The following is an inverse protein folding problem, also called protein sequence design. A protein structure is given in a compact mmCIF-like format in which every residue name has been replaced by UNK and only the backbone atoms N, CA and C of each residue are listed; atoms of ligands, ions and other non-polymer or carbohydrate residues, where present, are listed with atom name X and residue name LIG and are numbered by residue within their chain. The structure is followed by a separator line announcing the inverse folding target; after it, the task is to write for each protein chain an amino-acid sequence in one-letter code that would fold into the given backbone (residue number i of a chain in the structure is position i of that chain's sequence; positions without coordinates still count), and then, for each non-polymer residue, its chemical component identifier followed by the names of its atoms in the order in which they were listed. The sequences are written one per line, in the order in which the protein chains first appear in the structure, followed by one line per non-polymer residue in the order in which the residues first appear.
data_IF_045331900511
#
_entry.id   IF_045331900511
#
_cell.length_a   1.000
_cell.length_b   1.000
_cell.length_c   1.000
_cell.angle_alpha   90.00
_cell.angle_beta   90.00
_cell.angle_gamma   90.00
#
_symmetry.space_group_name_H-M   'P 1'
#
loop_
_entity.id
_entity.type
_entity.pdbx_description
1 polymer ?
#
# COMPACT_ATOMS: atom_id res chain seq x y z
N UNK A 1 -47.60 -12.21 6.32
CA UNK A 1 -46.25 -12.52 5.63
C UNK A 1 -45.16 -11.89 5.42
N UNK A 2 -44.30 -11.73 7.04
CA UNK A 2 -42.95 -10.97 7.04
C UNK A 2 -42.28 -12.17 5.98
N UNK A 3 -41.39 -11.21 5.06
CA UNK A 3 -40.41 -11.96 4.17
C UNK A 3 -38.92 -11.64 4.84
N UNK A 4 -38.57 -12.64 5.74
CA UNK A 4 -37.22 -12.36 6.37
C UNK A 4 -36.28 -12.26 4.78
N UNK A 5 -36.00 -11.17 4.68
CA UNK A 5 -34.75 -10.62 3.71
C UNK A 5 -33.27 -11.52 4.89
N UNK A 6 -32.84 -12.24 3.92
CA UNK A 6 -31.00 -12.96 4.67
C UNK A 6 -30.15 -11.46 5.19
N UNK A 7 -29.67 -11.57 6.23
CA UNK A 7 -28.79 -10.53 6.72
C UNK A 7 -27.59 -10.83 5.78
N UNK A 8 -27.72 -9.97 4.79
CA UNK A 8 -26.23 -9.79 4.30
C UNK A 8 -24.99 -9.35 5.15
N UNK A 9 -23.69 -10.00 5.76
CA UNK A 9 -23.08 -10.02 6.15
C UNK A 9 -22.27 -8.87 5.71
N UNK A 10 -22.01 -7.80 5.65
CA UNK A 10 -21.03 -6.78 5.51
C UNK A 10 -19.60 -6.81 4.68
N UNK A 11 -19.20 -8.18 5.38
CA UNK A 11 -17.96 -8.74 5.39
C UNK A 11 -17.66 -9.76 4.40
N UNK A 12 -19.15 -10.34 3.61
CA UNK A 12 -19.01 -11.10 2.55
C UNK A 12 -18.55 -10.44 1.37
N UNK A 13 -17.29 -10.89 0.86
CA UNK A 13 -16.63 -10.57 -0.08
C UNK A 13 -17.02 -10.52 -0.93
N UNK A 14 -17.28 -9.61 -2.34
CA UNK A 14 -18.32 -9.09 -3.42
C UNK A 14 -17.40 -9.77 -4.66
N UNK A 15 -17.93 -11.22 -4.88
CA UNK A 15 -16.69 -11.97 -6.06
C UNK A 15 -16.73 -11.66 -7.14
N UNK A 16 -18.31 -10.40 -7.73
CA UNK A 16 -18.25 -9.95 -8.98
C UNK A 16 -17.39 -8.86 -9.39
N UNK A 17 -16.78 -8.44 -8.19
CA UNK A 17 -15.45 -7.13 -8.28
C UNK A 17 -14.47 -7.88 -8.41
N UNK A 18 -13.82 -7.20 -9.64
CA UNK A 18 -12.20 -7.09 -9.88
C UNK A 18 -11.53 -6.84 -8.98
N UNK A 19 -11.16 -7.90 -7.76
CA UNK A 19 -9.96 -7.84 -6.65
C UNK A 19 -8.63 -7.65 -7.64
N UNK A 20 -7.82 -6.87 -7.72
CA UNK A 20 -6.45 -6.32 -7.98
C UNK A 20 -5.75 -6.94 -6.43
N UNK A 21 -4.75 -7.59 -6.77
CA UNK A 21 -3.66 -8.19 -6.17
C UNK A 21 -3.00 -6.39 -5.99
N UNK A 22 -3.32 -5.91 -4.25
CA UNK A 22 -2.60 -4.73 -3.79
C UNK A 22 -1.13 -4.57 -4.31
N UNK A 23 -1.51 -3.57 -5.28
CA UNK A 23 0.19 -3.25 -5.58
C UNK A 23 0.91 -2.83 -4.35
N UNK A 24 2.29 -3.23 -4.24
CA UNK A 24 3.32 -2.33 -3.39
C UNK A 24 4.35 -1.86 -4.00
N UNK A 25 4.15 -0.37 -3.94
CA UNK A 25 5.24 0.17 -4.29
C UNK A 25 6.28 0.98 -3.16
N UNK A 26 7.80 0.39 -3.73
CA UNK A 26 9.09 0.97 -2.74
C UNK A 26 8.98 2.43 -3.42
N UNK A 27 9.14 3.28 -2.01
CA UNK A 27 9.79 4.61 -1.97
C UNK A 27 10.79 4.63 -0.90
N UNK A 28 11.27 5.94 -1.76
CA UNK A 28 12.78 6.05 -0.72
C UNK A 28 12.13 7.57 0.19
N UNK A 29 11.04 7.87 0.13
CA UNK A 29 10.64 9.18 1.30
C UNK A 29 8.83 9.18 0.88
N UNK A 30 8.34 8.61 1.97
CA UNK A 30 7.06 8.82 2.56
C UNK A 30 6.30 9.96 2.43
N UNK A 31 6.68 11.17 3.26
CA UNK A 31 6.49 12.18 3.29
C UNK A 31 6.05 12.87 1.97
N UNK A 32 7.23 12.63 1.30
CA UNK A 32 6.82 13.25 -0.27
C UNK A 32 5.90 12.40 -1.14
N UNK A 33 5.98 10.76 -0.83
CA UNK A 33 4.70 10.15 -1.67
C UNK A 33 3.27 10.27 -0.88
N UNK A 34 3.67 10.53 0.07
CA UNK A 34 1.59 11.33 0.75
C UNK A 34 1.54 12.84 -0.04
N UNK A 35 2.35 12.86 -0.44
CA UNK A 35 2.26 14.80 -1.02
C UNK A 35 1.52 14.50 -2.46
N UNK A 36 2.05 13.46 -3.10
CA UNK A 36 1.41 12.59 -4.63
C UNK A 36 0.20 11.63 -4.25
N UNK A 37 0.59 11.18 -3.36
CA UNK A 37 -0.62 10.22 -3.35
C UNK A 37 -2.30 10.29 -2.21
N UNK A 38 -1.48 11.25 -1.45
CA UNK A 38 -3.15 11.94 -0.56
C UNK A 38 -3.82 13.00 -1.39
N UNK A 39 -2.19 14.13 -1.57
CA UNK A 39 -3.02 15.50 -1.46
C UNK A 39 -3.04 15.91 -3.03
N UNK A 40 -2.50 15.15 -3.88
CA UNK A 40 -3.04 15.31 -5.31
C UNK A 40 -4.13 14.06 -5.82
N UNK A 41 -3.41 13.23 -5.51
CA UNK A 41 -4.69 11.61 -5.97
C UNK A 41 -5.55 11.34 -5.05
N UNK A 42 -5.61 11.54 -3.50
CA UNK A 42 -7.08 11.86 -3.09
C UNK A 42 -6.94 10.21 -2.42
N UNK A 43 -6.06 9.84 -2.27
CA UNK A 43 -5.87 8.26 -1.19
C UNK A 43 -5.94 9.14 0.14
N UNK A 44 -6.64 7.79 1.23
CA UNK A 44 -6.47 8.19 2.39
C UNK A 44 -5.41 7.13 2.99
N UNK A 45 -4.95 7.52 3.89
CA UNK A 45 -4.06 6.51 5.05
C UNK A 45 -5.12 5.89 5.78
N UNK A 46 -5.21 4.43 5.67
CA UNK A 46 -5.80 3.85 6.25
C UNK A 46 -4.80 3.06 7.67
N UNK A 47 -3.28 3.13 7.65
CA UNK A 47 -2.47 2.19 8.19
C UNK A 47 -0.72 2.78 7.90
N UNK A 48 -0.26 3.00 8.84
CA UNK A 48 1.37 3.43 9.00
C UNK A 48 1.64 3.10 10.07
N UNK A 49 3.28 2.17 10.06
CA UNK A 49 3.98 1.24 10.93
C UNK A 49 5.24 1.26 10.42
N UNK A 50 6.13 0.57 11.31
CA UNK A 50 7.87 0.53 11.00
C UNK A 50 7.48 -0.83 10.88
N UNK A 51 7.93 -1.50 10.23
CA UNK A 51 8.53 -2.31 10.17
C UNK A 51 9.10 -3.09 11.32
N UNK A 52 9.25 -4.62 11.76
CA UNK A 52 9.68 -5.29 12.89
C UNK A 52 10.52 -5.71 12.40
N UNK A 53 12.06 -5.75 12.89
CA UNK A 53 13.10 -6.71 12.13
C UNK A 53 12.84 -7.55 11.81
N UNK A 54 11.76 -8.87 12.38
CA UNK A 54 11.42 -9.95 11.66
C UNK A 54 9.87 -9.79 10.67
N UNK A 55 9.83 -8.97 10.43
CA UNK A 55 8.98 -8.68 9.39
C UNK A 55 9.41 -9.41 7.56
N UNK A 56 7.82 -9.78 7.85
CA UNK A 56 8.14 -10.87 6.18
C UNK A 56 8.47 -9.73 4.95
N UNK A 57 8.35 -8.37 5.14
CA UNK A 57 9.04 -7.61 4.25
C UNK A 57 10.85 -7.43 3.57
N UNK A 58 10.96 -8.13 4.78
CA UNK A 58 12.29 -8.27 4.21
C UNK A 58 12.91 -9.54 3.60
N UNK A 59 11.98 -10.79 3.62
CA UNK A 59 12.20 -12.40 2.89
C UNK A 59 11.58 -11.63 1.09
N UNK A 60 10.49 -11.22 1.70
CA UNK A 60 9.21 -11.23 0.29
C UNK A 60 9.83 -10.15 -0.63
N UNK A 61 10.39 -9.04 -0.32
CA UNK A 61 10.60 -8.43 -1.06
C UNK A 61 12.59 -7.82 -1.06
N UNK A 62 13.23 -9.02 -0.59
CA UNK A 62 14.28 -9.16 -0.46
C UNK A 62 15.61 -8.22 -0.69
N UNK A 63 14.95 -7.07 0.80
CA UNK A 63 15.84 -6.19 1.77
C UNK A 63 16.96 -6.82 2.52
N UNK A 64 18.23 -5.91 2.76
CA UNK A 64 19.19 -6.49 3.21
C UNK A 64 18.19 -5.95 5.07
N UNK A 65 18.86 -6.79 5.96
CA UNK A 65 18.45 -6.52 7.59
C UNK A 65 18.84 -5.55 8.13
N UNK A 66 20.08 -4.62 7.45
CA UNK A 66 20.50 -3.15 7.47
C UNK A 66 19.40 -1.77 7.12
N UNK A 67 18.45 -2.44 6.21
CA UNK A 67 17.14 -1.57 5.99
C UNK A 67 16.38 -1.22 6.78
N UNK A 68 16.11 0.15 7.00
CA UNK A 68 14.54 0.34 8.34
C UNK A 68 13.27 0.72 7.03
N UNK A 69 12.19 0.11 7.82
CA UNK A 69 11.55 -0.31 6.41
C UNK A 69 10.32 0.57 7.08
N UNK A 70 9.29 1.38 6.63
CA UNK A 70 7.80 1.78 6.78
C UNK A 70 6.95 1.19 6.32
N UNK A 71 5.68 0.89 6.08
CA UNK A 71 4.37 0.52 6.12
C UNK A 71 3.44 1.35 5.86
N UNK A 72 2.75 1.83 4.87
CA UNK A 72 1.86 2.67 4.69
C UNK A 72 0.83 2.04 3.95
N UNK A 73 -0.35 1.94 4.38
CA UNK A 73 -1.57 1.27 3.25
C UNK A 73 -2.21 2.45 2.89
N UNK A 74 -2.58 2.39 1.84
CA UNK A 74 -3.79 3.47 1.67
C UNK A 74 -4.77 2.99 0.62
N UNK A 75 -5.92 4.09 0.56
CA UNK A 75 -7.19 3.62 0.32
C UNK A 75 -8.00 4.85 -0.22
N UNK A 76 -8.85 4.25 -1.69
CA UNK A 76 -9.76 4.87 -2.65
C UNK A 76 -11.06 5.16 -1.30
N UNK A 77 -12.05 5.82 -2.17
CA UNK A 77 -13.19 5.99 -1.91
C UNK A 77 -13.93 4.32 -1.82
N UNK A 78 -13.83 3.94 -2.52
CA UNK A 78 -14.57 2.54 -2.67
C UNK A 78 -13.89 1.08 -2.41
N UNK A 79 -12.48 0.93 -2.37
CA UNK A 79 -11.51 0.07 -2.33
C UNK A 79 -10.72 0.56 -1.10
N UNK A 80 -10.91 -0.44 0.07
CA UNK A 80 -10.03 0.08 1.24
C UNK A 80 -8.53 -0.89 0.99
N UNK A 81 -7.33 -0.37 1.56
CA UNK A 81 -6.34 -0.99 0.70
C UNK A 81 -5.84 -1.10 0.01
N UNK A 82 -6.49 -0.05 -0.75
CA UNK A 82 -5.86 -0.45 -2.79
C UNK A 82 -4.61 -0.53 -2.53
N UNK A 83 -3.81 0.65 -1.84
CA UNK A 83 -2.15 0.90 -2.46
C UNK A 83 -1.32 0.28 -1.26
N UNK A 84 -0.47 0.00 -1.17
CA UNK A 84 1.13 -0.30 -0.10
C UNK A 84 1.67 0.65 -0.99
N UNK A 85 2.77 1.75 0.38
CA UNK A 85 4.04 1.74 0.03
C UNK A 85 4.63 1.21 1.17
N UNK A 86 5.90 1.05 0.60
CA UNK A 86 6.90 0.86 1.58
C UNK A 86 8.22 1.42 1.26
N UNK A 87 8.69 2.43 2.36
CA UNK A 87 9.71 3.26 2.60
C UNK A 87 10.68 2.42 2.89
N UNK A 88 11.67 2.64 2.39
CA UNK A 88 13.01 2.39 2.44
C UNK A 88 14.09 3.39 2.57
N UNK A 89 15.16 2.92 3.89
CA UNK A 89 16.22 3.86 4.24
C UNK A 89 17.31 3.13 4.81
N UNK A 90 18.25 3.48 4.81
CA UNK A 90 19.60 3.18 5.56
C UNK A 90 20.22 2.49 4.07
N UNK A 91 19.40 2.24 2.73
CA UNK A 91 20.40 1.84 2.14
C UNK A 91 20.22 2.75 0.84
N UNK A 92 20.94 2.25 -0.25
CA UNK A 92 20.86 3.68 -1.36
C UNK A 92 19.59 2.52 -2.49
N UNK A 93 18.92 3.08 -2.90
CA UNK A 93 18.01 2.86 -3.78
C UNK A 93 18.27 2.83 -5.66
N UNK A 94 18.16 1.97 -6.25
CA UNK A 94 18.41 2.09 -7.69
C UNK A 94 18.14 3.39 -8.22
N UNK A 95 18.81 4.11 -9.20
CA UNK A 95 18.24 5.40 -9.74
C UNK A 95 17.25 4.62 -10.76
N UNK A 96 16.08 5.48 -10.98
CA UNK A 96 15.40 4.88 -11.97
C UNK A 96 15.65 5.42 -13.55
N UNK A 97 15.35 4.98 -14.60
CA UNK A 97 15.95 5.98 -15.76
C UNK A 97 14.76 6.82 -16.59
N UNK A 98 15.04 7.32 -16.89
CA UNK A 98 13.99 8.24 -17.79
C UNK A 98 13.58 7.37 -19.35
N UNK A 99 12.76 8.21 -19.50
CA UNK A 99 11.30 8.23 -19.16
C UNK A 99 10.93 7.64 -17.80
N UNK A 100 10.18 7.58 -16.56
CA UNK A 100 10.07 7.27 -15.65
C UNK A 100 8.90 6.60 -15.95
N UNK A 101 8.26 5.03 -15.69
CA UNK A 101 7.43 4.31 -15.63
C UNK A 101 5.88 4.59 -14.88
N UNK A 102 6.84 5.15 -13.97
CA UNK A 102 5.75 5.41 -12.33
C UNK A 102 6.19 6.62 -11.81
N UNK A 103 5.11 7.10 -11.23
CA UNK A 103 5.47 8.45 -10.31
C UNK A 103 5.69 7.87 -9.18
N UNK A 104 7.47 8.04 -9.53
CA UNK A 104 8.38 7.55 -8.32
C UNK A 104 8.46 8.59 -7.41
N UNK A 105 9.37 8.14 -6.25
CA UNK A 105 9.19 9.40 -5.16
C UNK A 105 10.37 9.36 -4.86
#
# INVERSE_FOLDING_TARGET
METNQPSVNPNTPNLDRLHIKRPCLVVADLERAFTIYQDILGFKLDYLAEASPDSYLYQVFQFPKSAQLKFASLSTEDEPRALALTEVKGIELPTPTTPYRLALV
#
